data_IF_356926606296
#
_entry.id   IF_356926606296
#
_cell.length_a   1.000
_cell.length_b   1.000
_cell.length_c   1.000
_cell.angle_alpha   90.00
_cell.angle_beta   90.00
_cell.angle_gamma   90.00
#
_symmetry.space_group_name_H-M   'P 1'
#
loop_
_entity.id
_entity.type
_entity.pdbx_description
1 polymer ?
#
# COMPACT_ATOMS: atom_id res chain seq x y z
N UNK A 1 -17.36 12.47 -8.95
CA UNK A 1 -16.13 11.93 -8.31
C UNK A 1 -14.42 11.53 -8.62
N UNK A 2 -13.57 12.44 -8.53
CA UNK A 2 -12.40 11.80 -9.09
C UNK A 2 -12.37 10.06 -8.84
N UNK A 3 -11.93 9.47 -10.21
CA UNK A 3 -11.13 8.54 -9.83
C UNK A 3 -9.63 8.28 -10.44
N UNK A 4 -9.26 7.76 -9.97
CA UNK A 4 -7.36 7.08 -10.09
C UNK A 4 -7.60 5.29 -10.15
N UNK A 5 -6.68 4.87 -11.29
CA UNK A 5 -6.59 3.98 -11.22
C UNK A 5 -4.96 3.60 -11.78
N UNK A 6 -4.78 2.66 -10.64
CA UNK A 6 -3.15 2.03 -10.40
C UNK A 6 -3.06 0.77 -10.97
N UNK A 7 -1.79 0.45 -11.84
CA UNK A 7 -1.75 -0.88 -12.50
C UNK A 7 -0.97 -1.75 -11.89
N UNK A 8 -1.50 -2.92 -11.46
CA UNK A 8 -0.55 -3.80 -10.96
C UNK A 8 0.84 -4.63 -11.68
N UNK A 9 0.15 -4.47 -12.80
CA UNK A 9 1.02 -4.82 -13.69
C UNK A 9 2.57 -4.27 -13.88
N UNK A 10 2.19 -3.44 -13.67
CA UNK A 10 3.97 -2.12 -13.85
C UNK A 10 4.65 -2.13 -12.20
N UNK A 11 3.98 -3.14 -11.42
CA UNK A 11 4.97 -2.77 -10.17
C UNK A 11 5.22 -4.39 -9.62
N UNK A 12 6.32 -4.95 -8.57
CA UNK A 12 6.58 -6.09 -8.43
C UNK A 12 7.21 -5.91 -6.36
N UNK A 13 7.28 -4.56 -6.42
CA UNK A 13 8.17 -4.31 -4.99
C UNK A 13 6.68 -3.12 -4.65
N UNK A 14 7.07 -3.20 -3.20
CA UNK A 14 6.79 -1.83 -2.46
C UNK A 14 7.11 -0.67 -2.58
N UNK A 15 8.31 -0.35 -3.34
CA UNK A 15 8.87 0.87 -3.45
C UNK A 15 8.45 1.08 -4.91
N UNK A 16 7.98 0.24 -6.20
CA UNK A 16 7.67 0.22 -7.13
C UNK A 16 6.25 0.47 -7.26
N UNK A 17 5.58 0.24 -6.50
CA UNK A 17 3.88 0.65 -5.91
C UNK A 17 4.00 1.67 -5.73
N UNK A 18 4.94 2.55 -5.15
CA UNK A 18 4.89 4.09 -4.35
C UNK A 18 5.00 4.72 -5.82
N UNK A 19 6.27 3.72 -6.52
CA UNK A 19 6.61 4.58 -7.89
C UNK A 19 5.07 4.67 -8.68
N UNK A 20 4.47 3.98 -9.04
CA UNK A 20 2.66 3.81 -9.16
C UNK A 20 2.09 4.78 -8.93
N UNK A 21 2.17 5.00 -7.25
CA UNK A 21 1.40 5.96 -6.97
C UNK A 21 1.47 7.46 -7.40
N UNK A 22 3.00 7.76 -7.42
CA UNK A 22 3.11 8.81 -7.82
C UNK A 22 2.61 9.43 -9.26
N UNK A 23 3.12 8.33 -9.90
CA UNK A 23 2.54 8.80 -11.35
C UNK A 23 1.17 8.73 -11.18
N UNK A 24 0.14 8.58 -10.94
CA UNK A 24 -1.11 8.28 -11.29
C UNK A 24 -1.48 9.14 -10.40
N UNK A 25 -0.85 10.05 -9.52
CA UNK A 25 -2.14 10.49 -8.42
C UNK A 25 -1.44 11.68 -8.08
N UNK A 26 -0.04 11.77 -7.83
CA UNK A 26 0.79 12.68 -7.52
C UNK A 26 2.01 12.87 -8.33
N UNK A 27 1.66 13.30 -9.47
CA UNK A 27 3.24 13.41 -10.97
C UNK A 27 4.02 14.46 -10.22
N UNK A 28 3.58 15.50 -9.52
CA UNK A 28 4.22 17.21 -9.89
C UNK A 28 4.93 17.01 -8.24
N UNK A 29 4.63 16.25 -7.19
CA UNK A 29 5.06 16.63 -5.79
C UNK A 29 5.90 15.49 -4.84
N UNK A 30 6.51 15.98 -4.39
CA UNK A 30 7.56 14.46 -3.53
C UNK A 30 6.98 14.36 -2.47
N UNK A 31 6.53 13.14 -1.81
CA UNK A 31 6.39 12.70 -0.73
C UNK A 31 7.06 11.37 -0.24
N UNK A 32 7.08 10.91 0.82
CA UNK A 32 7.62 10.53 1.46
C UNK A 32 8.61 9.17 1.26
N UNK A 33 7.32 8.20 0.34
CA UNK A 33 7.27 6.98 -0.36
C UNK A 33 7.89 5.99 1.00
N UNK A 34 6.85 6.29 1.99
CA UNK A 34 6.67 5.41 2.99
C UNK A 34 5.27 4.83 3.13
N UNK A 35 4.88 4.05 4.37
CA UNK A 35 3.78 3.34 4.70
C UNK A 35 2.74 4.66 5.20
N UNK A 36 3.39 5.20 6.22
CA UNK A 36 2.82 6.39 6.57
C UNK A 36 2.95 7.38 5.74
N UNK A 37 3.15 7.97 4.75
CA UNK A 37 3.28 9.01 4.03
C UNK A 37 2.13 8.62 2.91
N UNK A 38 2.10 7.70 2.36
CA UNK A 38 0.74 6.80 1.62
C UNK A 38 -0.04 7.14 2.26
N UNK A 39 -0.05 6.91 3.78
CA UNK A 39 -1.77 6.77 4.45
C UNK A 39 -2.39 8.07 4.65
N UNK A 40 -0.80 9.41 4.45
CA UNK A 40 -1.37 10.51 4.42
C UNK A 40 -1.86 11.25 3.21
N UNK A 41 -1.20 10.98 2.27
CA UNK A 41 -1.61 11.23 0.95
C UNK A 41 -3.44 10.68 0.40
N UNK A 42 -3.61 9.69 1.04
CA UNK A 42 -4.98 9.23 0.82
C UNK A 42 -6.19 9.93 2.27
N UNK A 43 -5.59 10.70 2.75
CA UNK A 43 -6.17 11.80 3.31
C UNK A 43 -6.87 12.79 2.91
N UNK A 44 -5.69 13.34 1.65
CA UNK A 44 -5.70 14.65 0.94
C UNK A 44 -4.61 15.41 1.53
N UNK A 45 -4.51 16.72 0.67
CA UNK A 45 -3.85 17.97 0.73
C UNK A 45 -2.33 17.75 -0.23
N UNK A 46 -1.98 16.91 -0.48
CA UNK A 46 -0.89 16.31 -1.63
C UNK A 46 -1.26 16.40 -3.23
N UNK A 47 -2.17 17.44 -3.74
CA UNK A 47 -2.50 16.76 -4.77
C UNK A 47 -4.02 15.95 -5.24
N UNK A 48 -4.34 15.04 -4.13
CA UNK A 48 -5.21 14.45 -3.91
C UNK A 48 -6.47 15.61 -3.51
N UNK A 49 -7.89 14.89 -4.24
CA UNK A 49 -9.24 15.49 -3.78
C UNK A 49 -9.46 15.27 -2.02
N UNK A 50 -9.56 16.26 -1.80
CA UNK A 50 -9.99 16.66 -0.19
C UNK A 50 -11.58 15.66 0.02
N UNK A 51 -12.31 15.86 -0.81
CA UNK A 51 -13.48 15.38 -0.87
C UNK A 51 -13.82 13.71 -0.90
N UNK A 52 -13.05 13.18 -0.99
CA UNK A 52 -12.24 11.56 -1.52
C UNK A 52 -12.30 11.52 -3.05
N UNK A 53 -11.80 10.37 -3.15
CA UNK A 53 -11.89 10.03 -4.50
C UNK A 53 -11.93 8.25 -4.73
N UNK A 54 -12.21 7.51 -5.58
CA UNK A 54 -11.95 6.39 -5.75
C UNK A 54 -10.80 5.62 -6.70
N UNK A 55 -9.85 5.21 -5.66
CA UNK A 55 -8.77 4.10 -6.30
C UNK A 55 -9.19 2.86 -6.87
N UNK A 56 -8.94 2.88 -8.35
CA UNK A 56 -9.35 1.88 -8.82
C UNK A 56 -7.70 0.67 -9.11
N UNK A 57 -7.64 -0.65 -8.94
CA UNK A 57 -6.36 -1.20 -9.00
C UNK A 57 -6.52 -1.99 -10.24
N UNK A 58 -6.35 -2.12 -11.45
CA UNK A 58 -6.02 -3.05 -12.17
C UNK A 58 -5.21 -3.70 -11.85
N UNK A 59 -5.23 -5.27 -12.43
CA UNK A 59 -4.30 -6.38 -12.06
C UNK A 59 -3.93 -6.54 -10.96
N UNK A 60 -5.11 -6.44 -9.58
CA UNK A 60 -5.00 -6.70 -8.53
C UNK A 60 -4.46 -8.05 -8.11
N UNK A 61 -4.91 -8.83 -9.19
CA UNK A 61 -4.88 -10.56 -8.68
C UNK A 61 -3.08 -10.58 -8.64
N UNK A 62 -2.52 -9.80 -9.67
CA UNK A 62 -1.07 -9.62 -10.27
C UNK A 62 -0.31 -9.37 -8.83
N UNK A 63 -0.50 -8.09 -8.41
CA UNK A 63 -0.37 -7.31 -7.13
C UNK A 63 -0.45 -8.61 -6.33
N UNK A 64 -1.67 -9.28 -5.82
CA UNK A 64 -1.32 -9.88 -4.22
C UNK A 64 -0.61 -11.15 -4.45
N UNK A 65 0.29 -11.78 -5.59
CA UNK A 65 1.08 -12.66 -5.64
C UNK A 65 2.46 -12.05 -5.84
N UNK A 66 2.82 -10.48 -6.21
CA UNK A 66 3.71 -10.38 -6.55
C UNK A 66 4.62 -9.60 -5.24
N UNK A 67 3.21 -8.96 -4.28
CA UNK A 67 3.59 -8.12 -2.67
C UNK A 67 3.12 -9.48 -1.93
N UNK A 68 3.23 -10.77 -2.18
CA UNK A 68 3.33 -11.92 -1.45
C UNK A 68 4.30 -12.36 -0.36
N UNK A 69 4.39 -13.31 -0.04
CA UNK A 69 5.39 -13.56 1.03
C UNK A 69 6.58 -13.37 0.84
N UNK A 70 7.38 -13.26 -0.06
CA UNK A 70 8.69 -13.38 -0.91
C UNK A 70 9.17 -11.86 -0.53
N UNK A 71 7.76 -10.94 -1.28
CA UNK A 71 8.21 -9.48 -0.90
C UNK A 71 7.97 -8.78 0.10
N UNK A 72 7.41 -9.73 1.41
CA UNK A 72 6.97 -9.23 2.43
C UNK A 72 8.23 -9.60 3.51
N UNK A 73 8.80 -10.66 3.50
CA UNK A 73 10.21 -10.71 3.45
C UNK A 73 10.92 -10.03 3.29
N UNK A 74 11.43 -9.43 2.35
CA UNK A 74 12.50 -8.41 2.03
C UNK A 74 12.20 -7.51 2.49
N UNK A 75 10.91 -7.07 2.55
CA UNK A 75 10.49 -5.34 3.66
C UNK A 75 10.70 -5.73 5.05
N UNK A 76 10.66 -6.94 5.85
CA UNK A 76 10.61 -6.74 6.77
C UNK A 76 12.23 -7.16 7.42
N UNK A 77 13.32 -7.69 6.50
CA UNK A 77 14.42 -7.89 6.98
C UNK A 77 14.99 -6.08 6.38
N UNK A 78 14.56 -5.14 5.86
CA UNK A 78 15.05 -3.87 5.63
C UNK A 78 14.78 -3.62 6.51
N UNK A 79 13.13 -3.76 7.09
CA UNK A 79 12.96 -2.89 8.26
C UNK A 79 13.88 -2.99 9.65
N UNK A 80 14.17 -4.60 9.82
CA UNK A 80 14.82 -4.61 10.95
C UNK A 80 16.39 -4.35 10.97
N UNK A 81 16.68 -3.94 9.66
CA UNK A 81 18.00 -3.53 9.87
C UNK A 81 17.63 -1.87 9.83
N UNK A 82 16.74 -0.98 9.64
CA UNK A 82 16.21 0.28 10.17
C UNK A 82 15.48 0.97 11.38
N UNK A 83 14.84 -0.41 12.26
CA UNK A 83 14.41 0.31 12.78
C UNK A 83 14.98 0.47 14.74
N UNK A 84 14.06 0.98 15.36
CA UNK A 84 14.30 1.31 16.93
C UNK A 84 15.03 0.03 16.97
N UNK A 85 15.94 0.02 17.92
CA UNK A 85 15.82 -1.41 18.85
C UNK A 85 15.24 -1.74 20.10
N UNK A 86 14.06 -1.06 20.07
CA UNK A 86 13.14 -1.34 20.83
C UNK A 86 11.88 -2.55 20.28
N UNK A 87 11.69 -1.86 18.71
CA UNK A 87 11.00 -2.47 17.73
C UNK A 87 11.63 -4.15 17.41
N UNK A 88 13.01 -4.33 17.47
CA UNK A 88 13.55 -5.61 16.71
C UNK A 88 12.65 -6.65 17.17
N UNK A 89 12.06 -7.03 18.08
CA UNK A 89 11.75 -8.31 18.85
C UNK A 89 10.19 -8.40 18.13
N UNK A 90 9.15 -7.44 17.51
CA UNK A 90 8.17 -7.30 17.10
C UNK A 90 9.21 -7.28 15.43
N UNK A 91 9.29 -6.57 14.99
CA UNK A 91 9.45 -7.13 13.57
C UNK A 91 10.45 -8.09 13.15
N UNK A 92 11.50 -8.74 14.47
CA UNK A 92 12.14 -10.36 13.88
C UNK A 92 10.78 -11.50 13.98
N UNK A 93 9.54 -11.19 14.80
CA UNK A 93 8.47 -11.82 15.11
C UNK A 93 7.88 -11.88 13.99
N UNK A 94 7.49 -10.71 13.05
CA UNK A 94 6.72 -10.49 11.82
C UNK A 94 7.71 -11.34 11.04
N UNK A 95 8.97 -10.93 10.74
CA UNK A 95 9.37 -11.89 9.65
C UNK A 95 9.34 -13.14 10.02
N UNK A 96 9.57 -13.80 11.26
CA UNK A 96 9.45 -15.07 11.62
C UNK A 96 8.12 -15.66 10.66
N UNK A 97 7.04 -15.40 10.63
CA UNK A 97 5.93 -15.60 10.71
C UNK A 97 6.01 -15.28 8.91
N UNK A 98 6.72 -14.07 7.94
CA UNK A 98 6.02 -14.30 6.73
C UNK A 98 7.23 -15.33 6.24
N UNK A 99 8.35 -15.96 7.00
CA UNK A 99 9.08 -16.52 6.55
C UNK A 99 8.44 -18.23 6.29
N UNK A 100 7.58 -18.39 7.62
CA UNK A 100 6.55 -19.34 7.36
C UNK A 100 5.25 -19.67 6.41
N UNK A 101 5.00 -18.37 5.83
CA UNK A 101 3.98 -18.35 4.70
C UNK A 101 2.55 -18.08 5.78
N UNK A 102 2.98 -16.90 6.97
CA UNK A 102 1.91 -16.84 7.90
C UNK A 102 2.46 -15.32 8.46
N UNK A 103 0.55 -14.62 8.63
CA UNK A 103 0.38 -13.32 8.49
C UNK A 103 0.32 -12.40 7.26
N UNK A 104 0.24 -11.09 7.35
CA UNK A 104 -0.61 -10.29 6.46
C UNK A 104 0.81 -9.93 5.41
N UNK A 105 0.87 -9.96 4.36
CA UNK A 105 1.81 -9.49 3.22
C UNK A 105 1.62 -8.15 2.72
N UNK A 106 2.58 -7.18 2.10
CA UNK A 106 2.49 -6.29 1.82
C UNK A 106 1.19 -5.79 1.25
N UNK A 107 0.47 -6.50 0.26
CA UNK A 107 -0.46 -6.86 -0.05
C UNK A 107 -1.80 -6.31 0.28
N UNK A 108 -1.67 -7.10 1.79
CA UNK A 108 -2.60 -7.00 2.61
C UNK A 108 -2.33 -5.42 3.35
N UNK A 109 -1.23 -5.04 3.50
CA UNK A 109 -0.82 -4.20 4.57
C UNK A 109 -1.42 -2.58 3.76
N UNK A 110 -1.36 -2.88 2.33
CA UNK A 110 -1.75 -1.66 1.13
C UNK A 110 -3.54 -1.65 1.16
N UNK A 111 -3.75 -2.86 1.52
CA UNK A 111 -5.36 -2.27 1.32
C UNK A 111 -5.96 -2.58 2.59
N UNK A 112 -5.35 -2.65 3.75
CA UNK A 112 -6.20 -2.94 4.95
C UNK A 112 -5.72 -0.84 5.12
N UNK A 113 -4.42 -0.29 4.70
CA UNK A 113 -4.39 1.26 5.10
C UNK A 113 -5.27 1.69 3.81
N UNK A 114 -5.43 1.53 3.22
CA UNK A 114 -6.50 2.08 1.91
C UNK A 114 -8.04 2.10 2.49
N UNK A 115 -8.67 0.89 2.73
CA UNK A 115 -9.64 0.33 3.55
C UNK A 115 -10.06 1.36 4.91
N UNK A 116 -9.07 1.86 5.68
CA UNK A 116 -9.37 2.78 7.08
C UNK A 116 -9.66 3.97 6.66
N UNK A 117 -9.49 4.48 5.17
CA UNK A 117 -9.84 5.39 4.53
C UNK A 117 -11.24 5.32 3.77
N UNK A 118 -11.90 4.24 3.81
CA UNK A 118 -13.23 3.91 3.04
C UNK A 118 -14.34 3.92 4.02
N UNK A 119 -15.47 3.77 3.59
CA UNK A 119 -16.76 3.17 4.24
C UNK A 119 -16.33 2.24 5.36
N UNK A 120 -16.59 2.74 6.77
CA UNK A 120 -16.92 1.68 7.72
C UNK A 120 -15.39 1.63 8.27
N UNK A 121 -14.51 2.59 7.88
CA UNK A 121 -12.82 2.48 8.35
C UNK A 121 -12.58 3.38 9.16
N UNK A 122 -11.66 3.73 10.11
CA UNK A 122 -10.82 4.35 11.18
C UNK A 122 -11.18 6.21 10.66
N UNK A 123 -10.95 6.04 9.47
CA UNK A 123 -10.29 7.30 8.78
C UNK A 123 -11.19 7.51 7.52
N UNK A 124 -12.56 7.35 7.84
CA UNK A 124 -14.07 7.36 7.04
C UNK A 124 -14.52 8.79 6.02
N UNK A 125 -14.04 9.55 7.19
CA UNK A 125 -13.78 11.09 6.84
C UNK A 125 -12.98 11.46 5.77
N UNK A 126 -12.11 10.74 4.99
CA UNK A 126 -11.34 10.91 3.92
C UNK A 126 -11.87 10.01 2.52
N UNK A 127 -13.27 9.93 3.26
CA UNK A 127 -13.94 9.01 2.04
C UNK A 127 -13.34 8.41 0.52
N UNK A 128 -12.71 7.50 0.89
CA UNK A 128 -11.48 7.27 -0.39
C UNK A 128 -12.64 5.74 -0.50
N UNK A 129 -12.54 5.20 -2.48
CA UNK A 129 -13.47 4.22 -2.56
C UNK A 129 -12.32 3.20 -3.36
N UNK A 130 -12.07 1.83 -2.67
CA UNK A 130 -11.50 0.96 -3.11
C UNK A 130 -11.73 0.30 -4.41
N UNK A 131 -11.45 -0.11 -5.58
CA UNK A 131 -11.99 -1.04 -6.29
C UNK A 131 -10.96 -1.90 -7.01
N UNK A 132 -10.93 -3.46 -6.37
CA UNK A 132 -9.77 -4.49 -7.02
C UNK A 132 -10.27 -5.02 -8.04
N UNK A 133 -9.37 -5.11 -9.45
CA UNK A 133 -10.54 -5.27 -10.62
C UNK A 133 -8.99 -6.65 -10.84
N UNK A 134 -9.22 -7.60 -11.37
CA UNK A 134 -8.65 -8.81 -11.65
C UNK A 134 -7.91 -8.99 -13.18
N UNK A 135 -6.93 -9.57 -13.27
CA UNK A 135 -6.19 -9.34 -14.85
C UNK A 135 -7.68 -9.56 -15.84
N UNK A 136 -7.36 -9.26 -17.21
CA UNK A 136 -8.70 -9.80 -18.04
C UNK A 136 -7.88 -10.98 -18.84
N UNK A 137 -8.33 -11.81 -18.84
CA UNK A 137 -7.96 -12.95 -19.94
C UNK A 137 -7.95 -12.50 -21.27
#
# INVERSE_FOLDING_TARGET
MTAYRIDGARFSTLEEFFDEVTRVMIPDDFWGHNLDAFDDILHGGFGTPDEGFELIWDNADLSRDRLGYPETVRQLELRLKRCHRSWRPFVAAQLDQARAGQGDTVFDWLIEIIEDHGPGGRKSESNVTLTLRPAEE
#
